data_IF_781088857503
#
_entry.id   IF_781088857503
#
_cell.length_a   1.000
_cell.length_b   1.000
_cell.length_c   1.000
_cell.angle_alpha   90.00
_cell.angle_beta   90.00
_cell.angle_gamma   90.00
#
_symmetry.space_group_name_H-M   'P 1'
#
loop_
_entity.id
_entity.type
_entity.pdbx_description
1 polymer ?
#
# COMPACT_ATOMS: atom_id res chain seq x y z
N UNK A 1 0.97 -19.69 16.22
CA UNK A 1 0.73 -18.51 16.80
C UNK A 1 0.96 -17.45 15.79
N UNK A 2 -0.59 -16.80 15.97
CA UNK A 2 -0.88 -15.40 15.42
C UNK A 2 0.90 -14.14 15.82
N UNK A 3 1.43 -13.41 15.16
CA UNK A 3 2.17 -12.62 15.78
C UNK A 3 2.22 -11.63 16.13
N UNK A 4 2.45 -11.21 17.23
CA UNK A 4 1.89 -10.36 18.44
C UNK A 4 1.49 -8.72 17.69
N UNK A 5 0.60 -8.31 17.11
CA UNK A 5 0.24 -6.67 17.15
C UNK A 5 -0.04 -6.12 15.80
N UNK A 6 -0.49 -7.57 14.70
CA UNK A 6 -0.57 -7.15 13.47
C UNK A 6 -2.42 -7.10 13.52
N UNK A 7 -2.83 -6.04 12.48
CA UNK A 7 -4.22 -5.98 12.52
C UNK A 7 -4.29 -6.74 10.62
N UNK A 8 -4.95 -7.76 10.42
CA UNK A 8 -5.46 -7.79 8.80
C UNK A 8 -6.48 -6.87 8.36
N UNK A 9 -6.20 -5.49 7.68
CA UNK A 9 -7.35 -4.81 7.24
C UNK A 9 -7.69 -5.74 6.09
N UNK A 10 -8.94 -5.71 6.38
CA UNK A 10 -10.37 -6.79 5.32
C UNK A 10 -11.11 -5.46 4.48
N UNK A 11 -10.70 -4.49 3.58
CA UNK A 11 -11.54 -3.56 2.77
C UNK A 11 -11.50 -3.69 1.40
N UNK A 12 -12.31 -2.69 0.91
CA UNK A 12 -12.08 -2.50 -0.38
C UNK A 12 -11.35 -1.03 -0.96
N UNK A 13 -11.39 -0.87 -2.47
CA UNK A 13 -10.43 -0.13 -2.53
C UNK A 13 -10.97 1.15 -1.92
N UNK A 14 -11.92 1.75 -2.07
CA UNK A 14 -12.45 3.26 -2.04
C UNK A 14 -11.96 3.45 -0.45
N UNK A 15 -12.29 2.45 0.79
CA UNK A 15 -12.25 2.26 1.69
C UNK A 15 -10.72 2.54 2.39
N UNK A 16 -10.06 1.81 1.54
CA UNK A 16 -8.19 1.96 1.46
C UNK A 16 -7.68 3.11 1.01
N UNK A 17 -8.13 3.97 -0.07
CA UNK A 17 -7.61 5.18 -0.03
C UNK A 17 -8.68 6.20 0.53
N UNK A 18 -9.49 5.79 1.18
CA UNK A 18 -9.80 6.90 2.11
C UNK A 18 -9.01 7.22 3.31
N UNK A 19 -8.57 5.73 3.57
CA UNK A 19 -8.00 5.65 4.95
C UNK A 19 -6.07 5.54 4.67
N UNK A 20 -5.74 5.64 4.15
CA UNK A 20 -4.45 6.10 3.45
C UNK A 20 -4.80 7.70 3.16
N UNK A 21 -5.49 8.59 2.49
CA UNK A 21 -5.67 9.84 2.30
C UNK A 21 -5.78 10.71 4.20
N UNK A 22 -6.36 9.24 5.03
CA UNK A 22 -6.60 10.36 6.39
C UNK A 22 -4.86 9.91 7.08
N UNK A 23 -4.15 8.87 6.70
CA UNK A 23 -3.04 8.68 7.13
C UNK A 23 -1.98 9.91 6.65
N UNK A 24 -2.12 10.07 5.24
CA UNK A 24 -1.45 11.33 4.43
C UNK A 24 -1.84 12.90 5.40
N UNK A 25 -2.83 13.07 5.71
CA UNK A 25 -3.24 13.97 6.57
C UNK A 25 -2.87 14.24 7.90
N UNK A 26 -2.18 12.85 8.48
CA UNK A 26 -2.12 12.71 9.82
C UNK A 26 -0.34 12.98 9.64
N UNK A 27 0.58 13.27 8.59
CA UNK A 27 1.86 13.62 8.35
C UNK A 27 2.55 11.35 7.96
N UNK A 28 2.09 10.76 7.78
CA UNK A 28 2.59 9.03 7.40
C UNK A 28 2.69 9.72 5.86
N UNK A 29 4.18 9.26 5.89
CA UNK A 29 4.97 9.42 3.99
C UNK A 29 4.69 8.05 3.79
N UNK A 30 5.21 6.81 4.37
CA UNK A 30 5.22 5.71 3.61
C UNK A 30 4.50 4.65 3.96
N UNK A 31 3.84 3.87 3.18
CA UNK A 31 3.19 2.49 3.88
C UNK A 31 3.46 1.38 3.12
N UNK A 32 3.78 0.43 3.55
CA UNK A 32 4.17 -0.78 3.18
C UNK A 32 2.58 -1.61 3.20
N UNK A 33 2.38 -2.45 1.86
CA UNK A 33 0.68 -2.97 1.97
C UNK A 33 1.73 -4.68 1.48
N UNK A 34 1.07 -5.54 2.70
CA UNK A 34 1.11 -7.15 2.51
C UNK A 34 -0.31 -7.53 2.48
N UNK A 35 0.28 -7.77 1.12
CA UNK A 35 -1.16 -8.70 0.88
C UNK A 35 -1.12 -10.35 0.41
N UNK A 36 -0.13 -10.92 1.18
CA UNK A 36 -0.04 -12.04 1.62
C UNK A 36 -1.44 -12.99 2.44
N UNK A 37 -2.54 -11.92 3.03
CA UNK A 37 -3.89 -12.63 3.48
C UNK A 37 -4.82 -12.21 2.84
N UNK A 38 -4.70 -11.85 1.53
CA UNK A 38 -5.43 -11.74 0.40
C UNK A 38 -6.07 -13.12 -0.01
N UNK A 39 -7.83 -12.96 -0.18
CA UNK A 39 -8.35 -14.09 -0.60
C UNK A 39 -8.77 -13.94 -2.32
N UNK A 40 -7.84 -13.01 -2.61
CA UNK A 40 -8.00 -12.86 -4.21
C UNK A 40 -6.43 -13.24 -4.23
N UNK A 41 -5.83 -13.48 -5.67
CA UNK A 41 -5.29 -13.71 -6.44
C UNK A 41 -4.39 -12.52 -6.23
N UNK A 42 -3.29 -12.89 -6.06
CA UNK A 42 -1.96 -11.61 -5.81
C UNK A 42 -1.60 -10.96 -7.02
N UNK A 43 -1.66 -11.73 -8.20
CA UNK A 43 -1.65 -10.39 -9.71
C UNK A 43 -3.12 -10.05 -9.66
N UNK A 44 -4.45 -10.13 -9.20
CA UNK A 44 -5.03 -9.49 -9.48
C UNK A 44 -5.45 -8.22 -8.62
N UNK A 45 -5.33 -8.74 -7.31
CA UNK A 45 -4.76 -7.60 -6.39
C UNK A 45 -3.92 -6.39 -6.62
N UNK A 46 -2.68 -6.80 -6.85
CA UNK A 46 -1.53 -6.09 -7.46
C UNK A 46 -2.19 -5.02 -8.23
N UNK A 47 -2.94 -5.78 -9.66
CA UNK A 47 -3.50 -5.14 -11.01
C UNK A 47 -4.55 -4.19 -10.41
N UNK A 48 -5.59 -3.92 -9.38
CA UNK A 48 -6.31 -3.33 -9.05
C UNK A 48 -5.53 -2.39 -8.07
N UNK A 49 -4.44 -2.41 -7.33
CA UNK A 49 -3.66 -1.35 -6.47
C UNK A 49 -2.95 -0.81 -7.75
N UNK A 50 -2.62 -1.18 -8.86
CA UNK A 50 -2.00 -0.22 -9.57
C UNK A 50 -3.07 0.78 -10.25
N UNK A 51 -4.00 0.36 -11.03
CA UNK A 51 -4.68 1.16 -11.71
C UNK A 51 -5.74 1.88 -10.81
N UNK A 52 -6.35 1.47 -9.52
CA UNK A 52 -7.35 2.75 -8.93
C UNK A 52 -6.59 2.94 -7.99
N UNK A 53 -5.58 2.81 -7.31
CA UNK A 53 -5.00 3.34 -5.33
C UNK A 53 -3.58 4.12 -6.53
N UNK A 54 -2.36 3.44 -6.93
CA UNK A 54 -1.43 4.24 -7.20
C UNK A 54 -1.72 5.62 -7.53
N UNK A 55 -2.82 5.57 -8.82
CA UNK A 55 -2.77 7.05 -9.59
C UNK A 55 -3.16 8.60 -8.43
N UNK A 56 -3.71 8.08 -6.97
CA UNK A 56 -3.89 8.66 -6.00
C UNK A 56 -3.02 9.43 -4.65
N UNK A 57 -1.77 8.38 -5.08
CA UNK A 57 -0.65 8.25 -4.16
C UNK A 57 0.60 8.55 -5.28
N UNK A 58 0.50 9.47 -5.88
CA UNK A 58 2.07 9.34 -6.98
C UNK A 58 3.24 9.79 -6.18
N UNK A 59 4.01 8.71 -6.77
CA UNK A 59 5.71 8.54 -6.51
C UNK A 59 5.97 10.18 -6.61
N UNK A 60 6.68 10.42 -5.63
CA UNK A 60 7.99 11.40 -5.58
C UNK A 60 8.67 11.93 -6.41
N UNK A 61 8.67 12.77 -7.57
CA UNK A 61 9.83 13.00 -8.68
C UNK A 61 11.06 12.36 -8.24
N UNK A 62 11.81 12.40 -9.05
CA UNK A 62 13.13 11.32 -9.21
C UNK A 62 13.94 12.20 -8.18
N UNK A 63 14.12 11.24 -6.64
CA UNK A 63 15.25 10.61 -6.50
C UNK A 63 16.07 9.75 -7.25
N UNK A 64 17.61 10.35 -7.74
CA UNK A 64 18.20 9.11 -8.32
C UNK A 64 18.48 7.77 -7.52
N UNK A 65 18.12 7.12 -8.42
CA UNK A 65 18.48 5.30 -7.36
C UNK A 65 19.72 5.32 -6.54
N UNK A 66 19.58 5.65 -4.76
CA UNK A 66 20.96 5.04 -4.48
C UNK A 66 21.58 3.60 -4.86
N UNK A 67 23.09 4.02 -5.53
CA UNK A 67 23.55 2.54 -5.69
C UNK A 67 23.97 2.58 -4.36
N UNK A 68 22.66 1.32 -4.38
CA UNK A 68 23.28 0.01 -3.18
C UNK A 68 23.62 -0.91 -3.91
N UNK A 69 24.80 -1.06 -3.75
CA UNK A 69 26.11 -2.01 -3.56
C UNK A 69 24.83 -2.94 -2.81
N UNK A 70 24.68 -4.26 -3.39
CA UNK A 70 24.00 -5.37 -2.76
C UNK A 70 24.75 -6.62 -3.10
#
# INVERSE_FOLDING_TARGET
>A
TLLHGGFILQIGRHALIDLLSQWQTAGVNHVALGIQFSRRPAAEAIQELAEEVLPRFPSHEDVPPLDMDW
#
